data_IF_791685890232
#
_entry.id   IF_791685890232
#
_cell.length_a   1.000
_cell.length_b   1.000
_cell.length_c   1.000
_cell.angle_alpha   90.00
_cell.angle_beta   90.00
_cell.angle_gamma   90.00
#
_symmetry.space_group_name_H-M   'P 1'
#
loop_
_entity.id
_entity.type
_entity.pdbx_description
1 polymer ?
#
# COMPACT_ATOMS: atom_id res chain seq x y z
N UNK A 1 15.87 6.42 -8.06
CA UNK A 1 14.78 7.36 -8.22
C UNK A 1 14.14 6.28 -8.50
N UNK A 2 13.99 4.68 -9.34
CA UNK A 2 13.23 3.76 -9.88
C UNK A 2 13.13 3.21 -8.60
N UNK A 3 13.77 3.19 -7.39
CA UNK A 3 13.25 2.32 -6.19
C UNK A 3 11.98 3.13 -5.48
N UNK A 4 11.90 4.58 -6.07
CA UNK A 4 11.10 5.33 -5.14
C UNK A 4 9.88 4.90 -5.54
N UNK A 5 9.62 4.95 -7.18
CA UNK A 5 8.65 4.43 -8.34
C UNK A 5 8.12 3.22 -8.09
N UNK A 6 9.20 2.17 -7.69
CA UNK A 6 8.61 1.01 -7.26
C UNK A 6 8.06 0.77 -6.43
N UNK A 7 8.54 1.68 -5.22
CA UNK A 7 7.98 1.47 -3.41
C UNK A 7 6.46 1.87 -3.94
N UNK A 8 6.60 3.10 -4.09
CA UNK A 8 5.46 3.77 -4.21
C UNK A 8 4.24 2.95 -5.03
N UNK A 9 4.61 2.03 -6.35
CA UNK A 9 3.52 1.44 -6.84
C UNK A 9 3.36 -0.47 -5.97
N UNK A 10 4.75 -0.67 -5.45
CA UNK A 10 3.86 -1.81 -4.42
C UNK A 10 3.32 -1.42 -3.08
N UNK A 11 3.20 -0.14 -2.56
CA UNK A 11 2.43 0.35 -1.63
C UNK A 11 1.30 0.76 -1.49
N UNK A 12 0.92 1.10 -3.30
CA UNK A 12 -0.84 1.31 -3.89
C UNK A 12 -1.20 0.50 -4.49
N UNK A 13 -0.56 -0.46 -5.17
CA UNK A 13 -1.10 -1.72 -5.51
C UNK A 13 -2.49 -2.70 -4.30
N UNK A 14 -1.98 -3.03 -3.44
CA UNK A 14 -3.10 -4.04 -2.67
C UNK A 14 -4.01 -3.06 -2.26
N UNK A 15 -3.89 -1.59 -2.19
CA UNK A 15 -5.24 -0.57 -2.00
C UNK A 15 -6.49 -0.34 -3.15
N UNK A 16 -5.56 -0.60 -4.51
CA UNK A 16 -5.99 -0.73 -5.62
C UNK A 16 -7.10 -1.72 -5.50
N UNK A 17 -6.44 -2.75 -5.87
CA UNK A 17 -7.00 -4.82 -5.86
C UNK A 17 -8.31 -4.28 -4.58
N UNK A 18 -8.15 -4.08 -3.73
CA UNK A 18 -9.03 -3.73 -2.44
C UNK A 18 -10.41 -2.97 -2.93
N UNK A 19 -9.91 -2.06 -3.43
CA UNK A 19 -11.11 -1.39 -4.21
C UNK A 19 -11.64 -1.74 -5.45
N UNK A 20 -11.45 -2.57 -6.14
CA UNK A 20 -11.60 -3.05 -7.45
C UNK A 20 -12.45 -4.12 -6.60
N UNK A 21 -12.09 -5.03 -5.81
CA UNK A 21 -12.48 -6.23 -5.46
C UNK A 21 -14.15 -6.15 -4.49
N UNK A 22 -13.92 -4.70 -3.32
CA UNK A 22 -15.11 -4.58 -3.20
C UNK A 22 -16.29 -3.68 -3.54
N UNK A 23 -15.82 -3.08 -5.04
CA UNK A 23 -16.65 -2.66 -6.00
C UNK A 23 -17.60 -3.89 -6.71
N UNK A 24 -16.58 -5.15 -7.12
CA UNK A 24 -16.93 -6.03 -7.63
C UNK A 24 -18.10 -7.14 -6.63
N UNK A 25 -17.08 -7.30 -5.55
CA UNK A 25 -17.98 -8.28 -4.90
C UNK A 25 -18.48 -7.37 -3.46
N UNK A 26 -19.65 -7.13 -3.65
CA UNK A 26 -20.56 -6.14 -2.63
C UNK A 26 -20.87 -6.89 -1.25
N UNK A 27 -20.84 -8.38 -1.66
CA UNK A 27 -21.42 -9.90 -0.45
C UNK A 27 -19.68 -9.76 0.60
N UNK A 28 -19.03 -8.98 0.20
CA UNK A 28 -17.63 -9.57 0.89
C UNK A 28 -17.58 -8.27 1.95
N UNK A 29 -18.45 -7.52 1.82
CA UNK A 29 -18.60 -6.20 2.73
C UNK A 29 -18.89 -6.51 4.17
N UNK A 30 -19.54 -7.91 4.77
CA UNK A 30 -20.29 -8.48 5.68
C UNK A 30 -19.33 -9.30 6.28
N UNK A 31 -17.57 -9.61 5.59
CA UNK A 31 -16.52 -10.41 6.70
C UNK A 31 -16.14 -9.42 7.54
N UNK A 32 -15.92 -9.94 8.92
CA UNK A 32 -15.58 -9.29 10.07
C UNK A 32 -13.79 -8.79 9.85
N UNK A 33 -13.19 -9.40 9.13
CA UNK A 33 -11.79 -9.04 8.58
C UNK A 33 -11.86 -8.08 7.57
N UNK A 34 -12.92 -7.79 7.02
CA UNK A 34 -12.60 -6.59 5.93
C UNK A 34 -11.75 -5.13 6.47
N UNK A 35 -12.49 -4.98 7.28
CA UNK A 35 -11.55 -3.59 8.26
C UNK A 35 -10.23 -4.04 8.81
N UNK A 36 -9.98 -5.16 8.74
CA UNK A 36 -8.36 -5.06 9.38
C UNK A 36 -7.72 -5.16 8.14
N UNK A 37 -7.52 -5.88 6.83
CA UNK A 37 -7.56 -5.84 5.81
C UNK A 37 -7.27 -4.65 5.46
N UNK A 38 -8.07 -3.17 5.32
CA UNK A 38 -9.05 -1.77 4.54
C UNK A 38 -7.83 -1.43 5.39
N UNK A 39 -7.50 -1.47 6.98
CA UNK A 39 -6.75 -0.60 7.87
C UNK A 39 -5.06 -0.88 7.50
N UNK A 40 -4.81 -2.50 7.09
CA UNK A 40 -3.21 -2.69 6.81
C UNK A 40 -3.24 -2.28 5.55
N UNK A 41 -3.70 -2.11 4.71
CA UNK A 41 -3.32 -1.76 3.56
C UNK A 41 -3.59 0.00 3.24
N UNK A 42 -4.06 0.53 3.93
CA UNK A 42 -4.26 2.03 4.31
C UNK A 42 -2.88 2.33 5.34
N UNK A 43 -2.16 1.59 6.13
CA UNK A 43 -1.11 1.84 6.77
C UNK A 43 -0.16 1.67 6.22
N UNK A 44 0.36 0.68 5.21
CA UNK A 44 1.16 0.25 3.81
C UNK A 44 1.53 1.45 2.73
N UNK A 45 0.50 1.98 2.35
CA UNK A 45 -0.10 3.24 1.67
C UNK A 45 0.82 4.44 2.11
N UNK A 46 0.15 4.87 3.01
CA UNK A 46 0.72 6.32 3.93
C UNK A 46 2.17 6.27 4.62
N UNK A 47 2.93 4.23 4.49
CA UNK A 47 4.19 4.27 4.75
C UNK A 47 4.88 4.80 3.84
N UNK A 48 4.76 4.77 2.40
CA UNK A 48 5.34 5.01 1.18
C UNK A 48 5.95 6.04 1.13
N UNK A 49 5.91 7.53 1.84
CA UNK A 49 6.45 8.60 2.11
C UNK A 49 7.75 8.28 3.12
N UNK A 50 6.96 7.21 3.75
CA UNK A 50 8.48 7.12 4.88
C UNK A 50 9.76 6.33 4.64
N UNK A 51 9.19 5.65 3.47
CA UNK A 51 10.17 4.61 2.47
C UNK A 51 11.43 5.42 1.81
N UNK A 52 10.36 6.69 1.95
CA UNK A 52 11.86 7.83 0.61
C UNK A 52 13.06 7.87 1.32
N UNK A 53 13.19 8.54 2.85
CA UNK A 53 14.61 9.01 3.40
C UNK A 53 15.24 7.72 3.44
N UNK A 54 14.68 6.38 4.24
CA UNK A 54 14.94 5.59 4.15
C UNK A 54 15.93 4.87 2.56
N UNK A 55 15.33 4.77 1.93
CA UNK A 55 15.91 4.72 0.53
C UNK A 55 17.11 5.39 0.05
N UNK A 56 17.02 6.92 0.43
CA UNK A 56 18.19 7.62 -0.30
C UNK A 56 19.39 7.46 0.94
N UNK A 57 18.84 7.30 2.44
CA UNK A 57 20.08 6.95 3.20
C UNK A 57 20.71 5.46 2.86
N UNK A 58 19.88 4.49 2.56
CA UNK A 58 21.02 3.32 2.06
C UNK A 58 21.63 3.32 0.57
N UNK A 59 20.78 3.91 -0.32
CA UNK A 59 21.62 4.40 -1.77
C UNK A 59 22.22 5.60 -2.11
N UNK A 60 22.18 6.04 -1.25
CA UNK A 60 23.10 7.27 -1.13
C UNK A 60 24.50 6.65 0.13
N UNK A 61 25.22 6.50 -0.27
CA UNK A 61 26.69 5.66 0.59
C UNK A 61 27.37 6.94 -0.27
N UNK A 62 27.14 8.07 0.36
CA UNK A 62 28.18 9.90 0.37
C UNK A 62 28.73 9.43 1.92
#
# INVERSE_FOLDING_TARGET
MIVVVLTFAICWLPYHIYFILTGIYENWNRWKYIQQIYLATFWLAMSSTMYNPIIYCCLNKR
#
